data_IF_929936318803
#
_entry.id   IF_929936318803
#
_cell.length_a   1.000
_cell.length_b   1.000
_cell.length_c   1.000
_cell.angle_alpha   90.00
_cell.angle_beta   90.00
_cell.angle_gamma   90.00
#
_symmetry.space_group_name_H-M   'P 1'
#
loop_
_entity.id
_entity.type
_entity.pdbx_description
1 polymer ?
#
# COMPACT_ATOMS: atom_id res chain seq x y z
N UNK A 1 35.79 -8.33 -0.41
CA UNK A 1 34.66 -7.81 -0.43
C UNK A 1 33.37 -8.33 -0.86
N UNK A 2 33.10 -9.42 -0.49
CA UNK A 2 31.84 -10.85 -0.50
C UNK A 2 31.29 -10.92 0.52
N UNK A 3 31.44 -10.69 1.98
CA UNK A 3 30.52 -11.12 3.27
C UNK A 3 29.94 -10.37 3.09
N UNK A 4 29.54 -9.05 3.15
CA UNK A 4 28.62 -7.82 3.64
C UNK A 4 27.14 -8.09 2.91
N UNK A 5 27.21 -8.32 1.78
CA UNK A 5 25.87 -8.42 0.86
C UNK A 5 25.21 -9.79 1.32
N UNK A 6 26.06 -10.82 1.66
CA UNK A 6 25.42 -11.91 2.18
C UNK A 6 24.74 -11.84 3.39
N UNK A 7 25.28 -10.89 4.48
CA UNK A 7 24.60 -10.87 5.80
C UNK A 7 23.13 -9.98 5.56
N UNK A 8 22.89 -9.42 4.73
CA UNK A 8 22.03 -8.48 3.66
C UNK A 8 20.62 -9.51 3.19
N UNK A 9 21.06 -10.43 3.24
CA UNK A 9 20.01 -11.27 2.30
C UNK A 9 19.84 -12.94 2.92
N UNK A 10 19.46 -13.18 3.94
CA UNK A 10 18.44 -14.26 4.79
C UNK A 10 17.45 -13.28 6.24
N UNK A 11 16.54 -12.50 4.95
CA UNK A 11 15.69 -11.78 6.29
C UNK A 11 14.45 -13.13 6.92
N UNK A 12 15.32 -13.28 7.92
CA UNK A 12 14.84 -14.12 9.09
C UNK A 12 13.28 -14.62 8.93
N UNK A 13 12.94 -15.57 9.24
CA UNK A 13 11.01 -15.95 9.79
C UNK A 13 11.12 -14.96 10.51
N UNK A 14 11.06 -14.65 11.64
CA UNK A 14 10.89 -13.51 12.41
C UNK A 14 10.78 -11.93 12.02
N UNK A 15 12.29 -11.66 10.94
CA UNK A 15 11.63 -10.77 10.32
C UNK A 15 10.94 -10.43 8.97
N UNK A 16 10.51 -11.20 9.12
CA UNK A 16 9.22 -11.86 8.09
C UNK A 16 7.67 -11.09 8.34
N UNK A 17 7.65 -12.23 9.96
CA UNK A 17 6.66 -11.65 10.41
C UNK A 17 6.45 -10.50 10.86
N UNK A 18 7.71 -9.54 11.70
CA UNK A 18 7.64 -8.17 11.90
C UNK A 18 7.00 -7.07 10.40
N UNK A 19 7.76 -8.00 10.01
CA UNK A 19 7.07 -6.50 8.68
C UNK A 19 6.03 -7.09 8.28
N UNK A 20 5.38 -8.35 8.29
CA UNK A 20 3.75 -8.74 8.07
C UNK A 20 2.62 -7.66 9.14
N UNK A 21 3.97 -7.63 10.50
CA UNK A 21 2.63 -6.85 11.13
C UNK A 21 2.34 -5.66 11.04
N UNK A 22 3.66 -5.21 11.02
CA UNK A 22 4.42 -3.61 10.46
C UNK A 22 2.95 -3.04 9.02
N UNK A 23 3.21 -4.21 8.01
CA UNK A 23 2.23 -3.54 7.13
C UNK A 23 0.65 -3.81 7.54
N UNK A 24 1.02 -4.70 8.46
CA UNK A 24 -1.16 -4.50 8.90
C UNK A 24 -1.20 -3.59 9.87
N UNK A 25 -0.37 -3.29 10.87
CA UNK A 25 -0.38 -1.79 11.19
C UNK A 25 -0.95 -0.26 9.98
N UNK A 26 -0.05 -0.83 8.62
CA UNK A 26 -0.30 0.17 7.34
C UNK A 26 -1.50 -0.31 6.80
N UNK A 27 -2.01 -1.53 7.04
CA UNK A 27 -3.94 -1.16 6.69
C UNK A 27 -4.44 -0.26 7.54
N UNK A 28 -4.68 -0.39 8.96
CA UNK A 28 -5.19 -0.07 9.43
C UNK A 28 -4.84 1.11 9.88
N UNK A 29 -3.85 2.04 9.79
CA UNK A 29 -3.65 3.36 9.76
C UNK A 29 -4.29 3.97 8.65
N UNK A 30 -4.21 3.00 7.22
CA UNK A 30 -4.85 3.96 6.08
C UNK A 30 -5.92 3.76 5.87
N UNK A 31 -6.72 2.77 6.46
CA UNK A 31 -8.07 2.42 6.22
C UNK A 31 -8.93 3.31 7.17
N UNK A 32 -8.16 3.55 8.55
CA UNK A 32 -8.95 4.42 9.58
C UNK A 32 -8.97 6.45 9.09
N UNK A 33 -7.49 6.20 8.23
CA UNK A 33 -7.33 7.82 7.77
C UNK A 33 -8.27 7.69 6.63
N UNK A 34 -8.33 6.88 5.91
CA UNK A 34 -9.45 6.89 4.53
C UNK A 34 -10.88 7.45 5.50
N UNK A 35 -11.23 6.83 6.70
CA UNK A 35 -12.93 6.50 7.22
C UNK A 35 -12.43 8.35 7.60
N UNK A 36 -11.72 8.36 8.39
CA UNK A 36 -11.54 9.92 8.66
C UNK A 36 -12.00 10.87 8.23
N UNK A 37 -11.48 10.80 6.91
CA UNK A 37 -11.36 11.73 5.55
C UNK A 37 -12.84 11.76 5.29
N UNK A 38 -13.47 10.90 5.12
CA UNK A 38 -14.59 10.63 4.14
C UNK A 38 -15.72 10.82 5.52
N UNK A 39 -15.70 11.27 6.64
CA UNK A 39 -16.31 11.42 7.82
C UNK A 39 -15.72 12.98 8.18
N UNK A 40 -15.36 13.76 7.25
CA UNK A 40 -14.68 15.29 7.33
C UNK A 40 -13.83 15.61 8.84
N UNK A 41 -13.20 14.37 8.97
CA UNK A 41 -12.32 14.59 9.92
C UNK A 41 -10.95 14.52 9.30
N UNK A 42 -9.74 15.63 9.66
CA UNK A 42 -8.60 15.66 9.26
C UNK A 42 -7.65 15.55 10.71
N UNK A 43 -7.35 14.13 11.04
CA UNK A 43 -6.90 13.98 12.35
C UNK A 43 -5.07 14.69 12.21
N UNK A 44 -4.49 14.60 11.01
CA UNK A 44 -3.09 14.53 10.15
C UNK A 44 -3.04 15.12 9.08
N UNK A 45 -1.85 16.16 9.12
CA UNK A 45 -1.65 16.57 7.90
C UNK A 45 -1.00 15.30 6.74
N UNK A 46 -1.65 16.04 5.38
CA UNK A 46 -1.27 14.96 4.67
C UNK A 46 0.01 14.36 4.88
N UNK A 47 1.15 15.16 4.95
CA UNK A 47 2.64 14.86 4.68
C UNK A 47 2.90 13.47 6.35
N UNK A 48 2.25 13.84 7.59
CA UNK A 48 2.32 12.71 8.51
C UNK A 48 1.76 11.41 7.80
N UNK A 49 0.40 12.20 7.49
CA UNK A 49 -0.11 10.92 7.32
C UNK A 49 0.32 9.86 6.20
N UNK A 50 0.55 10.28 5.11
CA UNK A 50 1.18 9.73 4.24
C UNK A 50 2.54 9.10 4.40
N UNK A 51 3.44 10.19 4.72
CA UNK A 51 4.90 9.48 5.67
C UNK A 51 4.73 7.99 6.47
N UNK A 52 3.76 8.13 7.17
CA UNK A 52 3.72 6.47 8.58
C UNK A 52 3.12 5.55 7.74
N UNK A 53 2.03 5.97 6.67
CA UNK A 53 1.62 4.98 5.86
C UNK A 53 2.74 4.23 5.18
N UNK A 54 3.72 5.27 4.38
CA UNK A 54 5.03 4.68 4.02
C UNK A 54 5.86 3.46 4.45
N UNK A 55 6.23 4.46 5.32
CA UNK A 55 6.84 3.63 6.71
C UNK A 55 7.00 2.15 6.88
N UNK A 56 5.34 1.62 7.42
CA UNK A 56 4.69 1.28 7.87
C UNK A 56 4.80 -0.04 6.91
N UNK A 57 4.74 0.33 5.25
CA UNK A 57 4.37 -0.29 4.36
C UNK A 57 5.33 -0.77 3.52
N UNK A 58 6.26 0.44 2.53
CA UNK A 58 7.34 0.08 1.81
C UNK A 58 8.29 -0.99 2.48
N UNK A 59 8.67 -1.27 3.40
CA UNK A 59 9.78 -1.81 3.61
C UNK A 59 9.41 -3.69 3.63
N UNK A 60 8.36 -3.79 4.19
CA UNK A 60 7.23 -4.92 4.11
C UNK A 60 6.56 -5.30 2.47
N UNK A 61 6.51 -4.57 2.01
CA UNK A 61 6.13 -4.70 0.50
C UNK A 61 7.24 -5.45 0.19
N UNK A 62 8.17 -4.46 0.10
CA UNK A 62 9.42 -4.64 -0.97
C UNK A 62 10.44 -6.33 -0.54
N UNK A 63 10.31 -6.45 0.92
CA UNK A 63 10.58 -7.85 1.49
C UNK A 63 9.98 -9.32 1.10
N UNK A 64 8.80 -8.66 1.00
CA UNK A 64 7.33 -10.12 0.69
C UNK A 64 8.01 -10.23 -0.53
N UNK A 65 8.05 -8.88 -1.84
CA UNK A 65 8.09 -9.21 -3.24
C UNK A 65 9.45 -10.37 -3.86
N UNK A 66 10.39 -9.44 -3.07
CA UNK A 66 11.71 -9.76 -2.57
C UNK A 66 12.01 -11.40 -2.54
N UNK A 67 11.50 -11.86 -1.38
CA UNK A 67 11.40 -13.02 -0.77
C UNK A 67 10.67 -13.90 -1.45
N UNK A 68 9.59 -13.69 -1.68
CA UNK A 68 8.34 -15.02 -3.31
C UNK A 68 9.33 -14.82 -4.00
N UNK A 69 9.80 -13.88 -4.80
CA UNK A 69 10.18 -13.73 -6.43
C UNK A 69 11.56 -14.73 -6.15
N UNK A 70 12.60 -14.82 -5.07
CA UNK A 70 13.43 -15.71 -4.79
C UNK A 70 13.24 -17.23 -4.84
N UNK A 71 12.09 -17.30 -4.01
CA UNK A 71 11.13 -18.85 -3.47
C UNK A 71 10.89 -19.14 -4.69
N UNK A 72 10.41 -18.75 -5.35
CA UNK A 72 9.79 -19.49 -6.93
C UNK A 72 10.67 -19.52 -8.03
N UNK A 73 11.25 -18.82 -8.03
CA UNK A 73 12.89 -18.69 -9.11
C UNK A 73 13.78 -20.24 -8.67
N UNK A 74 13.46 -20.64 -7.02
CA UNK A 74 14.59 -21.52 -6.73
C UNK A 74 14.02 -23.23 -6.90
N UNK A 75 12.18 -22.93 -7.11
CA UNK A 75 11.60 -24.54 -6.69
C UNK A 75 10.81 -24.64 -7.75
N UNK A 76 10.44 -23.80 -8.81
CA UNK A 76 8.75 -23.73 -9.70
C UNK A 76 9.82 -23.93 -11.02
N UNK A 77 9.16 -24.79 -11.72
CA UNK A 77 9.20 -24.42 -13.54
C UNK A 77 8.20 -23.31 -14.00
N UNK A 78 8.65 -22.40 -14.60
CA UNK A 78 7.79 -21.30 -14.99
C UNK A 78 6.95 -21.72 -15.57
N UNK A 79 5.36 -21.70 -15.33
CA UNK A 79 4.13 -20.77 -15.56
C UNK A 79 3.86 -19.85 -15.48
N UNK A 80 4.39 -18.53 -15.80
CA UNK A 80 4.03 -16.77 -15.27
C UNK A 80 2.45 -16.45 -15.37
N UNK A 81 1.47 -17.44 -15.74
CA UNK A 81 -0.13 -16.46 -16.17
C UNK A 81 -0.87 -17.44 -15.70
N UNK A 82 -0.70 -18.39 -14.72
CA UNK A 82 -1.61 -19.49 -13.76
C UNK A 82 -2.11 -18.44 -12.52
N UNK A 83 -3.07 -18.17 -12.50
CA UNK A 83 -3.56 -17.49 -10.74
C UNK A 83 -3.14 -18.14 -10.01
N UNK A 84 -3.04 -19.36 -10.00
CA UNK A 84 -2.34 -20.75 -9.15
C UNK A 84 -1.40 -20.44 -8.50
N UNK A 85 0.29 -19.96 -9.24
CA UNK A 85 1.33 -19.71 -9.38
C UNK A 85 1.53 -18.28 -7.93
N UNK A 86 0.25 -17.69 -7.66
CA UNK A 86 0.36 -16.56 -6.82
C UNK A 86 0.13 -17.01 -5.61
N UNK A 87 -0.93 -17.25 -5.34
CA UNK A 87 -1.50 -17.70 -3.88
C UNK A 87 -0.77 -19.00 -3.34
N UNK A 88 0.28 -19.22 -3.03
CA UNK A 88 1.49 -20.01 -2.32
C UNK A 88 0.01 -21.67 -1.69
N UNK A 89 0.32 -22.58 -2.24
CA UNK A 89 -0.84 -23.94 -2.12
C UNK A 89 -0.84 -24.14 -0.56
N UNK A 90 0.15 -23.67 0.14
CA UNK A 90 -0.09 -24.03 1.91
C UNK A 90 -1.02 -22.44 2.43
N UNK A 91 -1.45 -21.52 1.76
CA UNK A 91 -1.57 -20.20 2.35
C UNK A 91 -3.33 -20.84 2.09
N UNK A 92 -4.30 -20.68 3.40
CA UNK A 92 -5.97 -21.31 3.36
C UNK A 92 -5.88 -20.02 2.34
N UNK A 93 -7.46 -20.42 1.88
CA UNK A 93 -8.02 -19.96 0.66
C UNK A 93 -8.51 -18.21 1.51
N UNK A 94 -8.80 -18.57 2.55
CA UNK A 94 -9.96 -17.71 2.91
C UNK A 94 -8.68 -16.40 3.11
N UNK A 95 -7.40 -16.30 3.48
CA UNK A 95 -6.46 -15.30 3.71
C UNK A 95 -6.04 -14.79 2.31
N UNK A 96 -6.11 -15.06 1.17
CA UNK A 96 -6.09 -14.78 -0.02
C UNK A 96 -7.06 -14.34 -0.44
N UNK A 97 -8.54 -14.82 0.18
CA UNK A 97 -9.66 -13.79 -0.29
C UNK A 97 -9.86 -12.82 0.53
N UNK A 98 -9.54 -12.61 1.41
CA UNK A 98 -9.32 -11.61 2.23
C UNK A 98 -8.77 -10.60 1.66
N UNK A 99 -7.36 -10.95 1.57
CA UNK A 99 -6.06 -9.79 0.59
C UNK A 99 -7.06 -8.99 -0.19
N UNK A 100 -7.27 -9.96 -0.98
CA UNK A 100 -8.33 -9.82 -2.17
C UNK A 100 -9.03 -8.63 -1.87
N UNK A 101 -9.84 -8.78 -1.15
CA UNK A 101 -11.05 -8.03 -0.61
C UNK A 101 -10.90 -6.44 0.11
N UNK A 102 -9.78 -6.19 0.95
CA UNK A 102 -9.01 -5.48 1.19
C UNK A 102 -8.26 -4.51 -0.04
N UNK A 103 -7.59 -5.21 -0.32
CA UNK A 103 -6.83 -5.22 -2.01
C UNK A 103 -7.99 -3.62 -2.99
N UNK A 104 -8.95 -4.25 -3.17
CA UNK A 104 -10.03 -3.96 -3.64
C UNK A 104 -10.96 -3.26 -3.14
N UNK A 105 -11.13 -2.99 -2.23
CA UNK A 105 -11.53 -1.83 -1.21
C UNK A 105 -10.72 -0.93 -0.93
N UNK A 106 -9.61 -0.90 -1.29
CA UNK A 106 -8.53 0.00 -1.11
C UNK A 106 -8.30 0.30 -2.29
N UNK A 107 -8.67 -0.05 -3.67
CA UNK A 107 -8.48 0.69 -5.07
C UNK A 107 -9.74 1.46 -5.46
N UNK A 108 -10.81 0.51 -4.58
CA UNK A 108 -11.99 1.48 -4.81
C UNK A 108 -11.96 2.64 -4.27
N UNK A 109 -11.38 2.79 -2.91
CA UNK A 109 -11.60 4.35 -2.94
C UNK A 109 -10.15 4.84 -3.41
N UNK A 110 -9.44 4.81 -3.92
CA UNK A 110 -8.44 5.49 -5.29
C UNK A 110 -9.76 5.82 -6.42
N UNK A 111 -9.95 4.91 -6.67
CA UNK A 111 -11.02 5.22 -7.93
C UNK A 111 -12.10 6.95 -7.91
N UNK A 112 -12.81 6.05 -6.36
CA UNK A 112 -13.63 6.84 -5.92
C UNK A 112 -13.43 8.72 -6.04
N UNK A 113 -11.95 8.62 -5.22
CA UNK A 113 -11.16 9.69 -5.21
C UNK A 113 -10.60 10.73 -6.21
N UNK A 114 -10.15 9.71 -7.42
CA UNK A 114 -9.70 10.10 -8.62
C UNK A 114 -10.97 10.84 -9.23
N UNK A 115 -12.24 9.95 -9.08
CA UNK A 115 -13.09 10.68 -9.78
C UNK A 115 -14.20 11.82 -9.16
N UNK A 116 -13.49 12.17 -8.00
CA UNK A 116 -14.03 13.07 -6.98
C UNK A 116 -12.85 14.53 -7.07
N UNK A 117 -11.75 14.31 -8.44
CA UNK A 117 -11.03 15.08 -8.63
C UNK A 117 -10.98 16.35 -9.19
N UNK A 118 -11.48 17.51 -8.98
CA UNK A 118 -11.87 18.45 -10.18
C UNK A 118 -10.15 19.09 -10.63
N UNK A 119 -9.06 18.61 -10.29
CA UNK A 119 -7.55 19.77 -10.78
C UNK A 119 -6.78 19.45 -9.19
N UNK A 120 -5.70 19.37 -9.85
CA UNK A 120 -4.48 19.64 -8.53
C UNK A 120 -4.65 21.05 -7.96
N UNK A 121 -4.90 20.37 -6.16
CA UNK A 121 -4.81 22.12 -5.68
C UNK A 121 -3.33 22.51 -5.87
N UNK A 122 -3.29 23.98 -6.16
CA UNK A 122 -1.92 24.42 -5.67
C UNK A 122 -2.59 26.46 -5.43
N UNK A 123 -1.14 27.00 -4.78
CA UNK A 123 -1.41 28.25 -4.12
C UNK A 123 -0.65 28.98 -5.22
N UNK A 124 -1.09 29.93 -5.39
CA UNK A 124 -0.42 31.17 -6.44
C UNK A 124 -0.55 32.38 -5.92
N UNK A 125 0.02 32.99 -5.91
CA UNK A 125 0.15 34.60 -4.98
C UNK A 125 -0.84 34.56 -3.90
N UNK A 126 -1.11 33.58 -3.09
CA UNK A 126 -1.77 33.49 -1.85
C UNK A 126 -3.26 33.45 -2.48
N UNK A 127 -3.94 32.84 -3.40
CA UNK A 127 -4.89 32.47 -3.53
C UNK A 127 -4.85 30.81 -3.84
N UNK A 128 -6.18 30.35 -3.54
CA UNK A 128 -6.52 29.07 -3.49
C UNK A 128 -6.70 28.34 -4.97
N UNK A 129 -6.19 27.89 -5.56
CA UNK A 129 -6.61 27.99 -7.32
C UNK A 129 -6.51 26.09 -7.51
N UNK A 130 -7.08 25.61 -8.59
CA UNK A 130 -7.31 24.23 -9.18
C UNK A 130 -6.68 24.47 -10.57
N UNK A 131 -5.02 23.67 -10.28
CA UNK A 131 -4.84 23.12 -12.06
C UNK A 131 -5.22 22.11 -12.77
N UNK A 132 -6.21 22.08 -13.71
CA UNK A 132 -6.64 21.45 -14.30
C UNK A 132 -5.93 21.53 -16.12
N UNK A 133 -4.75 20.91 -16.47
CA UNK A 133 -3.77 20.68 -17.21
C UNK A 133 -3.96 22.66 -17.78
N UNK A 134 -4.04 23.17 -18.92
CA UNK A 134 -4.22 24.31 -19.05
C UNK A 134 -5.05 25.65 -18.57
N UNK A 135 -5.78 25.02 -17.70
CA UNK A 135 -6.55 26.00 -16.79
C UNK A 135 -6.41 26.09 -15.57
N UNK A 136 -6.00 26.90 -14.68
CA UNK A 136 -6.34 27.77 -13.42
C UNK A 136 -7.35 27.90 -12.93
N UNK A 137 -8.09 27.78 -12.14
CA UNK A 137 -9.65 28.19 -11.52
C UNK A 137 -9.16 28.44 -9.93
N UNK A 138 -9.26 29.35 -9.73
CA UNK A 138 -9.37 30.18 -8.49
C UNK A 138 -10.38 29.81 -7.92
N UNK A 139 -10.40 28.66 -6.67
CA UNK A 139 -11.25 28.45 -5.87
C UNK A 139 -11.44 29.31 -4.50
N UNK A 140 -12.11 28.92 -3.67
CA UNK A 140 -12.35 29.08 -2.26
C UNK A 140 -11.82 27.79 -1.46
N UNK A 141 -11.33 28.59 0.11
CA UNK A 141 -10.44 27.39 1.06
C UNK A 141 -10.82 26.16 0.77
N UNK A 142 -12.70 25.99 1.41
CA UNK A 142 -13.11 24.81 1.31
C UNK A 142 -13.44 23.88 0.03
N UNK A 143 -13.10 24.15 -1.02
CA UNK A 143 -12.90 23.26 -2.19
C UNK A 143 -11.60 22.88 -2.23
N UNK A 144 -10.69 23.39 -2.26
CA UNK A 144 -9.33 23.68 -2.31
C UNK A 144 -9.02 22.95 -1.04
N UNK A 145 -9.43 22.46 0.06
CA UNK A 145 -9.32 21.44 1.47
C UNK A 145 -10.09 19.90 0.90
N UNK A 146 -10.50 20.63 0.50
CA UNK A 146 -11.93 18.78 0.18
C UNK A 146 -10.85 17.98 -0.78
N UNK A 147 -10.24 18.79 -2.34
CA UNK A 147 -9.40 18.42 -3.18
C UNK A 147 -8.44 17.75 -2.49
N UNK A 148 -7.71 18.65 -1.91
CA UNK A 148 -6.80 17.87 -1.03
C UNK A 148 -6.58 17.10 -0.45
N UNK A 149 -7.85 16.69 0.34
CA UNK A 149 -8.06 15.74 1.05
C UNK A 149 -8.33 14.18 0.03
N UNK A 150 -8.85 14.51 -0.74
CA UNK A 150 -9.25 13.63 -2.29
C UNK A 150 -7.94 12.92 -2.47
N UNK A 151 -6.75 13.90 -2.66
CA UNK A 151 -5.26 13.55 -3.33
C UNK A 151 -4.54 12.69 -1.91
N UNK A 152 -4.76 12.91 -0.64
CA UNK A 152 -3.94 11.81 0.37
C UNK A 152 -5.49 11.35 0.49
N UNK A 153 -6.11 10.69 0.38
CA UNK A 153 -7.45 9.19 0.43
C UNK A 153 -6.70 8.80 -0.76
N UNK A 154 -6.14 9.42 -2.20
CA UNK A 154 -5.35 8.70 -3.06
C UNK A 154 -3.64 7.66 -2.72
N UNK A 155 -3.23 8.62 -2.36
CA UNK A 155 -2.00 8.19 -1.95
C UNK A 155 -2.09 6.98 -0.25
N UNK A 156 -2.86 7.37 0.55
CA UNK A 156 -3.34 6.29 1.33
C UNK A 156 -4.07 4.96 1.00
N UNK A 157 -4.87 5.08 -0.40
CA UNK A 157 -5.64 3.90 -0.65
C UNK A 157 -4.46 3.26 -1.65
N UNK A 158 -3.38 3.88 -1.93
CA UNK A 158 -2.43 2.85 -2.45
C UNK A 158 -1.27 2.22 -1.72
N UNK A 159 -0.98 3.07 -0.77
CA UNK A 159 -0.36 2.25 -0.02
C UNK A 159 -1.22 1.37 1.16
N UNK A 160 -2.31 1.72 0.98
CA UNK A 160 -3.50 0.46 1.69
C UNK A 160 -3.37 -0.67 1.11
N UNK A 161 -3.57 -0.66 -0.48
CA UNK A 161 -3.56 -1.81 -0.97
C UNK A 161 -1.86 -2.79 -1.35
N UNK A 162 -0.90 -1.90 -1.24
CA UNK A 162 0.66 -2.03 -0.83
C UNK A 162 0.60 -2.78 0.33
N UNK A 163 0.18 -2.40 1.74
CA UNK A 163 0.20 -2.79 2.86
C UNK A 163 -0.42 -4.52 2.99
N UNK A 164 -1.52 -4.25 2.20
CA UNK A 164 -2.26 -5.65 2.53
C UNK A 164 -1.26 -6.89 1.57
N UNK A 165 -1.02 -6.53 0.37
CA UNK A 165 0.03 -7.08 -0.21
C UNK A 165 1.07 -7.53 0.62
N UNK A 166 2.19 -7.00 1.09
CA UNK A 166 3.32 -7.22 1.83
C UNK A 166 3.00 -7.88 2.95
N UNK A 167 1.91 -7.23 4.32
CA UNK A 167 1.41 -8.47 4.91
C UNK A 167 1.04 -9.42 4.55
N UNK A 168 0.48 -10.05 3.44
CA UNK A 168 0.08 -11.57 3.00
C UNK A 168 1.31 -12.23 2.25
N UNK A 169 2.17 -11.38 1.26
CA UNK A 169 2.89 -12.30 1.13
C UNK A 169 4.44 -12.90 1.88
N UNK A 170 4.12 -11.48 3.03
CA UNK A 170 5.71 -11.66 4.22
C UNK A 170 5.01 -13.15 5.27
N UNK A 171 3.90 -13.01 5.20
CA UNK A 171 3.12 -13.84 6.37
C UNK A 171 3.25 -15.42 5.39
N UNK A 172 2.58 -15.14 4.13
CA UNK A 172 2.83 -16.73 3.12
C UNK A 172 4.69 -17.00 2.92
N UNK A 173 5.28 -16.65 2.88
CA UNK A 173 6.69 -16.76 3.10
C UNK A 173 7.31 -17.45 4.34
N UNK A 174 6.59 -16.80 5.69
CA UNK A 174 7.23 -16.77 6.85
C UNK A 174 6.72 -18.42 7.41
N UNK A 175 5.41 -18.85 6.61
CA UNK A 175 4.39 -20.18 7.16
C UNK A 175 4.94 -20.92 6.30
N UNK A 176 5.37 -20.90 5.09
CA UNK A 176 6.19 -21.76 3.86
C UNK A 176 6.86 -22.85 4.98
N UNK A 177 6.67 -23.68 5.46
CA UNK A 177 7.22 -24.84 5.98
C UNK A 177 8.22 -25.98 4.50
N UNK A 178 9.32 -26.08 5.03
CA UNK A 178 9.89 -26.74 4.00
C UNK A 178 9.28 -28.07 4.76
N UNK A 179 8.77 -28.75 3.71
CA UNK A 179 8.36 -30.05 3.65
C UNK A 179 10.27 -30.63 3.60
N UNK A 180 10.84 -30.94 4.67
CA UNK A 180 11.80 -31.61 4.33
C UNK A 180 11.70 -33.12 5.32
#
# INVERSE_FOLDING_TARGET
>A
MRGTLAFLLMISRRGLLLLSVMCGAGVFWSAGLIIALAAGARPFDAAVAVGVAAFLTVPGFAAGILSNRRGYRTQQPRRAWRLASWVPPHVPHWAAIAAGVFVFGFWLTVVLAFASLDGNPSMRDGRYVLEDHDRVIEVNQVTYDRQTDHQQQISLGVLGAFAVGGSFLCAARATDHEHH
#
